data_IF_184821138319
#
_entry.id   IF_184821138319
#
_cell.length_a   1.000
_cell.length_b   1.000
_cell.length_c   1.000
_cell.angle_alpha   90.00
_cell.angle_beta   90.00
_cell.angle_gamma   90.00
#
_symmetry.space_group_name_H-M   'P 1'
#
loop_
_entity.id
_entity.type
_entity.pdbx_description
1 polymer ?
#
# COMPACT_ATOMS: atom_id res chain seq x y z
N UNK A 1 -0.04 9.69 -6.70
CA UNK A 1 1.45 8.96 -7.07
C UNK A 1 2.70 8.70 -7.04
N UNK A 2 3.12 10.15 -7.11
CA UNK A 2 4.87 10.41 -6.99
C UNK A 2 4.94 10.25 -6.05
N UNK A 3 4.75 10.92 -5.11
CA UNK A 3 5.12 11.51 -3.83
C UNK A 3 4.84 10.17 -2.81
N UNK A 4 3.70 9.32 -3.12
CA UNK A 4 3.57 7.61 -2.20
C UNK A 4 4.44 6.91 -2.12
N UNK A 5 4.96 6.62 -3.57
CA UNK A 5 5.89 5.73 -3.71
C UNK A 5 7.29 6.25 -3.71
N UNK A 6 7.91 7.52 -3.53
CA UNK A 6 9.15 7.65 -3.21
C UNK A 6 9.04 7.96 -1.95
N UNK A 7 8.01 7.96 -0.44
CA UNK A 7 7.67 7.37 0.43
C UNK A 7 7.83 6.48 1.20
N UNK A 8 7.33 5.46 0.26
CA UNK A 8 7.28 4.03 0.38
C UNK A 8 8.98 3.12 0.44
N UNK A 9 9.83 4.18 -0.36
CA UNK A 9 11.60 3.61 -0.05
C UNK A 9 12.09 4.37 0.57
N UNK A 10 11.85 5.69 1.38
CA UNK A 10 12.83 6.29 1.83
C UNK A 10 12.33 6.60 3.21
N UNK A 11 11.34 5.42 3.91
CA UNK A 11 11.06 5.08 5.30
C UNK A 11 11.55 4.04 5.88
N UNK A 12 11.65 3.09 4.54
CA UNK A 12 11.83 1.76 4.87
C UNK A 12 13.22 1.99 4.48
N UNK A 13 14.69 1.59 4.98
CA UNK A 13 15.98 1.53 4.14
C UNK A 13 16.07 -0.04 3.17
N UNK A 14 15.34 0.17 1.85
CA UNK A 14 15.20 -1.21 1.54
C UNK A 14 16.81 -0.48 0.33
N UNK A 15 17.26 -0.81 0.73
CA UNK A 15 19.16 -0.83 0.14
C UNK A 15 18.62 -2.02 -0.88
N UNK A 16 18.35 -2.12 -2.12
CA UNK A 16 18.61 -2.78 -3.03
C UNK A 16 20.34 -2.77 -3.43
N UNK A 17 20.96 -3.42 -2.18
CA UNK A 17 22.26 -3.70 -2.50
C UNK A 17 22.39 -4.63 -3.86
N UNK A 18 23.14 -3.75 -4.85
CA UNK A 18 24.03 -3.91 -5.86
C UNK A 18 24.87 -5.17 -6.29
N UNK A 19 24.57 -6.34 -5.47
CA UNK A 19 25.30 -7.58 -5.56
C UNK A 19 24.33 -8.57 -6.68
N UNK A 20 25.13 -8.55 -7.69
CA UNK A 20 24.76 -10.06 -9.14
C UNK A 20 23.53 -10.63 -9.28
N UNK A 21 22.58 -10.14 -9.76
CA UNK A 21 21.55 -10.53 -9.92
C UNK A 21 21.32 -12.04 -10.47
N UNK A 22 20.95 -12.95 -9.81
CA UNK A 22 20.47 -14.29 -10.60
C UNK A 22 19.29 -14.25 -11.04
N UNK A 23 19.68 -15.46 -12.40
CA UNK A 23 18.68 -15.00 -13.35
C UNK A 23 17.55 -16.09 -13.27
N UNK A 24 16.32 -15.78 -12.15
CA UNK A 24 15.44 -16.77 -12.67
C UNK A 24 14.42 -15.28 -11.72
N UNK A 25 13.52 -14.93 -12.19
CA UNK A 25 12.47 -13.89 -12.03
C UNK A 25 11.78 -14.45 -10.76
N UNK A 26 11.50 -15.36 -10.57
CA UNK A 26 10.54 -15.50 -8.73
C UNK A 26 11.68 -15.77 -7.53
N UNK A 27 12.88 -15.50 -8.12
CA UNK A 27 13.50 -15.54 -6.67
C UNK A 27 13.89 -13.75 -6.19
N UNK A 28 13.64 -12.93 -7.07
CA UNK A 28 13.81 -11.62 -7.12
C UNK A 28 13.04 -10.57 -6.26
N UNK A 29 10.93 -11.34 -6.26
CA UNK A 29 10.21 -10.76 -5.62
C UNK A 29 10.08 -11.43 -4.50
N UNK A 30 10.53 -12.51 -4.21
CA UNK A 30 10.95 -13.11 -2.82
C UNK A 30 12.32 -12.09 -2.25
N UNK A 31 13.05 -12.09 -2.52
CA UNK A 31 13.58 -11.09 -1.76
C UNK A 31 13.39 -10.03 -1.35
N UNK A 32 12.72 -8.93 -2.31
CA UNK A 32 11.97 -7.64 -1.81
C UNK A 32 11.47 -7.90 -0.93
N UNK A 33 10.51 -8.93 -0.58
CA UNK A 33 9.56 -9.46 0.67
C UNK A 33 10.11 -9.53 1.69
N UNK A 34 11.07 -10.29 1.62
CA UNK A 34 12.44 -10.44 2.86
C UNK A 34 12.49 -9.61 3.52
N UNK A 35 13.01 -8.53 2.21
CA UNK A 35 13.41 -7.18 3.15
C UNK A 35 12.17 -6.32 3.83
N UNK A 36 11.56 -6.04 2.96
CA UNK A 36 10.32 -5.17 3.50
C UNK A 36 9.57 -6.15 5.18
N UNK A 37 9.68 -7.52 4.72
CA UNK A 37 8.89 -7.75 6.40
C UNK A 37 10.22 -7.81 7.62
N UNK A 38 11.73 -7.78 7.07
CA UNK A 38 12.70 -7.75 8.12
C UNK A 38 12.55 -6.76 8.72
N UNK A 39 12.49 -5.58 7.86
CA UNK A 39 12.27 -4.01 8.38
C UNK A 39 11.21 -3.36 8.86
N UNK A 40 10.20 -3.74 9.35
CA UNK A 40 9.00 -3.97 9.84
C UNK A 40 9.35 -4.44 11.20
N UNK A 41 10.07 -5.09 11.68
CA UNK A 41 10.03 -5.43 13.28
C UNK A 41 11.54 -5.48 13.81
N UNK A 42 11.66 -3.69 13.87
CA UNK A 42 13.09 -3.43 14.65
C UNK A 42 12.72 -2.26 15.39
N UNK A 43 12.39 -2.39 16.59
CA UNK A 43 12.89 -1.71 17.94
C UNK A 43 11.70 -0.75 18.46
N UNK A 44 11.33 -1.40 19.49
CA UNK A 44 10.56 -0.96 20.52
C UNK A 44 11.27 -1.27 21.76
N UNK A 45 12.38 -0.82 22.31
CA UNK A 45 13.07 -0.76 23.19
C UNK A 45 13.05 0.65 24.55
N UNK A 46 12.03 0.56 25.60
CA UNK A 46 11.63 1.67 26.71
C UNK A 46 12.68 1.68 27.11
N UNK A 47 13.12 3.12 27.16
CA UNK A 47 13.87 3.70 28.05
C UNK A 47 12.98 3.58 29.51
N UNK A 48 13.47 2.83 30.93
CA UNK A 48 12.70 3.13 32.06
C UNK A 48 13.02 4.12 33.18
N UNK A 49 11.50 4.47 33.82
CA UNK A 49 11.48 5.25 34.97
C UNK A 49 11.80 6.67 35.60
N UNK A 50 11.13 7.11 36.60
CA UNK A 50 10.01 6.16 37.84
C UNK A 50 8.99 7.02 37.91
N UNK A 51 8.18 5.86 38.65
CA UNK A 51 7.42 6.70 40.57
C UNK A 51 6.24 7.41 40.14
N UNK A 52 4.96 7.18 40.69
CA UNK A 52 4.30 7.07 42.12
C UNK A 52 2.62 7.35 41.78
N UNK A 53 2.15 6.41 43.20
CA UNK A 53 0.97 6.73 43.46
C UNK A 53 -0.39 6.66 43.33
N UNK A 54 -1.01 5.99 44.33
CA UNK A 54 -2.69 5.59 43.74
C UNK A 54 -3.47 6.22 44.62
N UNK A 55 -4.64 6.41 44.39
CA UNK A 55 -5.52 6.59 44.98
C UNK A 55 -7.49 6.67 44.50
N UNK A 56 -7.94 6.27 44.83
CA UNK A 56 -9.46 5.87 44.03
C UNK A 56 -10.59 7.27 43.44
N UNK A 57 -11.22 6.46 42.62
CA UNK A 57 -12.85 6.95 42.60
C UNK A 57 -13.34 8.17 42.03
N UNK A 58 -13.98 8.34 40.63
CA UNK A 58 -14.91 8.17 40.54
C UNK A 58 -15.28 8.40 38.42
N UNK A 59 -16.38 7.76 37.88
CA UNK A 59 -16.61 7.47 36.57
C UNK A 59 -16.56 9.38 35.51
N UNK A 60 -15.69 9.27 34.61
CA UNK A 60 -15.59 10.54 33.84
C UNK A 60 -15.81 9.70 32.43
N UNK A 61 -17.07 10.04 32.06
CA UNK A 61 -17.48 10.28 30.57
C UNK A 61 -16.48 10.32 29.71
N UNK A 62 -16.92 9.02 28.97
CA UNK A 62 -15.71 8.76 27.93
C UNK A 62 -15.80 10.10 26.81
N UNK A 63 -14.35 10.58 26.63
CA UNK A 63 -14.48 11.69 25.81
C UNK A 63 -15.26 11.60 24.14
N UNK A 64 -16.32 12.40 23.50
CA UNK A 64 -16.23 12.72 22.50
C UNK A 64 -15.46 12.11 21.30
N UNK A 65 -15.95 11.46 20.25
CA UNK A 65 -15.65 10.72 19.42
C UNK A 65 -15.01 11.74 18.66
N UNK A 66 -13.67 12.13 18.84
CA UNK A 66 -12.79 12.83 17.80
C UNK A 66 -13.00 12.60 16.36
N UNK A 67 -13.81 13.48 15.77
CA UNK A 67 -13.46 13.52 14.04
C UNK A 67 -12.74 12.24 13.35
N UNK A 68 -13.39 11.71 13.37
CA UNK A 68 -12.59 10.24 12.07
C UNK A 68 -11.91 11.35 10.78
N UNK A 69 -10.67 11.59 11.07
CA UNK A 69 -10.02 11.59 10.04
C UNK A 69 -10.05 10.64 9.13
N UNK A 70 -10.60 11.12 7.70
CA UNK A 70 -11.07 9.70 6.99
C UNK A 70 -9.75 9.17 6.32
N UNK A 71 -9.70 8.34 6.51
CA UNK A 71 -9.07 7.28 6.52
C UNK A 71 -9.23 6.81 5.04
N UNK A 72 -7.86 6.61 3.85
CA UNK A 72 -8.03 5.52 2.56
C UNK A 72 -6.95 4.82 2.88
N UNK A 73 -7.44 3.33 1.92
CA UNK A 73 -6.22 2.56 1.79
C UNK A 73 -5.79 2.12 0.22
N UNK A 74 -4.71 2.08 -0.13
CA UNK A 74 -4.53 1.65 -1.73
C UNK A 74 -3.42 0.54 -1.73
N UNK A 75 -3.93 -0.50 -2.10
CA UNK A 75 -2.95 -1.35 -2.86
C UNK A 75 -1.76 -1.44 -3.57
N UNK A 76 -0.69 -1.66 -3.18
CA UNK A 76 0.51 -1.22 -4.45
C UNK A 76 0.75 -3.18 -4.80
N UNK A 77 0.17 -3.33 -5.30
CA UNK A 77 -0.12 -4.82 -5.96
C UNK A 77 1.02 -4.95 -6.83
N UNK A 78 1.59 -6.28 -6.80
CA UNK A 78 2.88 -6.36 -7.40
C UNK A 78 2.84 -7.69 -7.63
N UNK A 79 3.52 -7.79 -8.81
CA UNK A 79 3.52 -9.23 -9.42
C UNK A 79 5.02 -9.57 -10.25
N UNK A 80 5.15 -10.34 -10.69
CA UNK A 80 6.19 -10.46 -11.45
C UNK A 80 5.76 -10.74 -12.95
N UNK A 81 6.32 -9.70 -14.05
CA UNK A 81 6.48 -10.38 -15.39
C UNK A 81 7.98 -11.10 -15.75
N UNK A 82 7.12 -12.03 -16.78
CA UNK A 82 8.44 -13.45 -17.01
C UNK A 82 9.62 -12.51 -17.59
N UNK A 83 9.19 -11.24 -18.72
CA UNK A 83 10.02 -10.81 -19.94
C UNK A 83 10.89 -9.04 -18.92
N UNK A 84 10.03 -8.60 -18.29
CA UNK A 84 9.89 -7.50 -18.00
C UNK A 84 10.49 -6.94 -16.45
N UNK A 85 10.27 -8.25 -15.39
CA UNK A 85 10.90 -8.09 -14.03
C UNK A 85 9.54 -7.41 -13.40
N UNK A 86 9.67 -7.46 -11.77
CA UNK A 86 8.50 -6.95 -11.36
C UNK A 86 7.91 -5.26 -11.78
N UNK A 87 6.03 -5.85 -11.23
CA UNK A 87 5.73 -5.04 -11.87
C UNK A 87 4.55 -4.41 -10.92
N UNK A 88 3.95 -2.93 -10.84
CA UNK A 88 2.94 -2.52 -10.38
C UNK A 88 1.66 -2.58 -11.33
N UNK A 89 0.68 -2.99 -10.67
CA UNK A 89 -0.46 -2.72 -10.97
C UNK A 89 -1.39 -1.26 -10.70
N UNK A 90 -2.01 -0.99 -11.76
CA UNK A 90 -2.61 0.76 -11.68
C UNK A 90 -3.32 0.47 -12.52
N UNK A 91 -4.73 1.40 -11.79
CA UNK A 91 -5.49 1.78 -12.52
C UNK A 91 -5.87 3.24 -13.46
N UNK A 92 -6.82 3.15 -13.84
CA UNK A 92 -6.96 4.82 -14.85
C UNK A 92 -8.29 4.90 -14.77
N UNK A 93 -8.68 6.26 -14.20
CA UNK A 93 -10.13 6.28 -13.24
C UNK A 93 -10.66 6.90 -14.67
N UNK A 94 -12.53 6.34 -14.96
CA UNK A 94 -12.66 6.81 -15.78
C UNK A 94 -13.50 8.29 -16.26
N UNK A 95 -13.20 8.54 -17.49
CA UNK A 95 -13.20 10.08 -17.95
C UNK A 95 -14.47 10.59 -17.47
N UNK A 96 -15.64 10.09 -17.36
CA UNK A 96 -16.90 10.32 -16.82
C UNK A 96 -17.15 10.90 -15.27
N UNK A 97 -16.29 10.70 -14.77
CA UNK A 97 -16.22 10.99 -13.34
C UNK A 97 -15.93 12.98 -12.93
N UNK A 98 -16.67 13.11 -12.52
CA UNK A 98 -16.71 14.79 -11.74
C UNK A 98 -15.51 15.59 -11.28
N UNK A 99 -14.49 14.88 -10.65
CA UNK A 99 -13.28 14.87 -9.93
C UNK A 99 -12.17 13.70 -10.02
N UNK A 100 -11.21 14.43 -10.99
CA UNK A 100 -9.66 13.33 -10.98
C UNK A 100 -9.67 12.52 -12.10
N UNK A 101 -10.98 12.99 -13.18
CA UNK A 101 -10.82 11.89 -14.57
C UNK A 101 -9.78 11.60 -15.12
N UNK A 102 -9.24 10.60 -16.13
CA UNK A 102 -8.52 10.04 -16.42
C UNK A 102 -7.33 10.01 -15.62
N UNK A 103 -7.10 10.38 -14.42
CA UNK A 103 -5.85 10.32 -13.49
C UNK A 103 -5.83 8.48 -13.67
N UNK A 104 -4.40 8.29 -13.19
CA UNK A 104 -3.55 6.84 -13.05
C UNK A 104 -3.34 6.87 -11.32
N UNK A 105 -4.01 5.85 -10.97
CA UNK A 105 -3.88 5.77 -9.57
C UNK A 105 -3.54 4.25 -9.08
N UNK A 106 -3.44 3.70 -7.68
CA UNK A 106 -3.19 2.41 -7.56
C UNK A 106 -5.01 2.38 -6.95
N UNK A 107 -5.46 0.98 -7.04
CA UNK A 107 -6.49 0.82 -6.35
C UNK A 107 -6.38 1.23 -5.18
N UNK A 108 -7.87 1.41 -4.81
CA UNK A 108 -8.49 1.80 -3.23
C UNK A 108 -9.28 2.82 -3.32
N UNK A 109 -9.57 3.10 -1.59
CA UNK A 109 -10.22 3.99 -1.62
C UNK A 109 -10.54 4.03 -0.02
N UNK A 110 -12.16 4.89 0.42
CA UNK A 110 -11.85 5.24 2.03
C UNK A 110 -12.48 3.96 2.52
N UNK A 111 -11.80 4.14 3.95
CA UNK A 111 -12.13 2.77 4.84
C UNK A 111 -13.66 3.28 4.98
N UNK A 112 -14.65 2.11 4.83
CA UNK A 112 -15.88 1.69 5.19
C UNK A 112 -16.36 1.14 6.77
N UNK A 113 -17.62 1.34 7.37
CA UNK A 113 -17.29 0.78 8.43
C UNK A 113 -17.32 -0.25 8.39
N UNK A 114 -17.75 -1.62 7.52
CA UNK A 114 -17.45 -2.81 7.38
C UNK A 114 -15.84 -3.20 7.20
N UNK A 115 -14.98 -2.29 7.27
CA UNK A 115 -13.24 -2.69 7.06
C UNK A 115 -12.82 -2.64 8.27
N UNK A 116 -12.14 -3.77 8.56
CA UNK A 116 -11.86 -4.30 9.97
C UNK A 116 -10.52 -3.60 10.04
N UNK A 117 -9.33 -3.48 9.09
CA UNK A 117 -7.85 -2.74 9.01
C UNK A 117 -8.04 -2.11 7.74
N UNK A 118 -6.52 -1.62 7.52
CA UNK A 118 -6.37 -0.69 6.19
C UNK A 118 -6.21 -2.13 5.20
N UNK A 119 -6.08 -3.33 5.69
CA UNK A 119 -5.59 -4.61 4.35
C UNK A 119 -6.94 -4.86 3.72
N UNK A 120 -8.14 -4.92 4.67
CA UNK A 120 -9.48 -5.19 4.17
C UNK A 120 -9.81 -4.21 3.40
N UNK A 121 -9.63 -2.66 3.20
CA UNK A 121 -10.20 -1.26 2.67
C UNK A 121 -9.63 -2.09 1.21
N UNK A 122 -8.50 -1.57 1.12
CA UNK A 122 -7.33 -2.18 0.18
C UNK A 122 -7.80 -3.34 -0.92
N UNK A 123 -8.15 -4.04 -0.33
CA UNK A 123 -8.61 -5.64 -0.88
C UNK A 123 -9.67 -5.53 -1.56
N UNK A 124 -11.16 -4.82 -0.80
CA UNK A 124 -12.24 -5.14 -0.84
C UNK A 124 -12.44 -3.85 -2.13
N UNK A 125 -11.42 -2.43 -2.21
CA UNK A 125 -11.67 -1.60 -3.24
C UNK A 125 -11.39 -2.10 -4.49
N UNK A 126 -9.82 -3.06 -4.19
CA UNK A 126 -9.17 -3.57 -5.67
C UNK A 126 -9.88 -4.87 -6.18
N UNK A 127 -11.05 -5.31 -5.34
CA UNK A 127 -11.99 -5.84 -5.60
C UNK A 127 -13.47 -5.90 -6.63
N UNK A 128 -13.81 -4.59 -5.75
CA UNK A 128 -14.72 -3.57 -6.34
C UNK A 128 -14.46 -3.03 -7.82
N UNK A 129 -13.55 -2.13 -7.70
CA UNK A 129 -12.47 -1.86 -8.53
C UNK A 129 -12.30 -2.47 -9.99
N UNK A 130 -11.48 -3.44 -10.05
CA UNK A 130 -10.74 -4.38 -10.56
C UNK A 130 -11.41 -5.88 -10.78
N UNK A 131 -11.79 -6.27 -9.69
CA UNK A 131 -12.35 -7.54 -10.25
C UNK A 131 -11.06 -8.62 -8.97
N UNK A 132 -10.09 -8.00 -8.83
CA UNK A 132 -9.04 -8.55 -8.28
C UNK A 132 -9.31 -9.16 -7.15
N UNK A 133 -9.60 -10.96 -6.71
CA UNK A 133 -10.01 -11.61 -5.92
C UNK A 133 -8.99 -11.22 -4.83
N UNK A 134 -9.37 -11.12 -3.22
CA UNK A 134 -8.30 -10.95 -2.18
C UNK A 134 -7.42 -12.20 -2.15
N UNK A 135 -8.21 -13.60 -2.42
CA UNK A 135 -7.46 -14.75 -2.02
C UNK A 135 -6.46 -15.20 -3.18
N UNK A 136 -6.00 -14.15 -4.57
CA UNK A 136 -4.68 -14.29 -5.16
C UNK A 136 -3.77 -13.32 -4.58
N UNK A 137 -4.13 -12.55 -3.45
CA UNK A 137 -3.46 -11.35 -2.98
C UNK A 137 -2.71 -11.79 -1.27
N UNK A 138 -1.14 -11.93 -1.62
CA UNK A 138 -0.41 -12.67 -0.37
C UNK A 138 -0.11 -10.78 -0.03
N UNK A 139 -0.43 -10.60 1.06
CA UNK A 139 -0.28 -9.10 2.08
C UNK A 139 0.79 -9.59 2.28
N UNK A 140 1.95 -8.40 2.14
CA UNK A 140 3.13 -8.35 2.75
C UNK A 140 3.55 -7.83 4.08
N UNK A 141 3.04 -6.44 3.67
CA UNK A 141 3.39 -5.36 4.61
C UNK A 141 2.39 -4.16 4.55
N UNK A 142 2.01 -3.35 5.73
CA UNK A 142 0.85 -2.30 5.75
C UNK A 142 2.13 -0.96 6.11
N UNK A 143 2.13 -0.06 5.36
CA UNK A 143 3.30 1.14 5.23
C UNK A 143 2.63 2.43 6.48
N UNK A 144 3.56 2.82 6.59
CA UNK A 144 3.26 4.33 7.25
C UNK A 144 2.19 5.18 6.59
N UNK A 145 1.41 5.84 6.96
CA UNK A 145 0.15 6.78 6.75
C UNK A 145 0.96 8.14 6.18
N UNK A 146 0.53 8.52 4.85
CA UNK A 146 1.02 9.58 4.37
C UNK A 146 -0.12 10.60 4.37
N UNK A 147 -0.15 11.85 4.26
CA UNK A 147 -0.96 12.90 3.71
C UNK A 147 -1.10 13.21 2.43
N UNK A 148 -2.34 12.67 2.06
CA UNK A 148 -2.31 12.91 0.20
C UNK A 148 -2.07 14.26 -0.36
N UNK A 149 -2.69 14.90 -1.42
CA UNK A 149 -2.48 15.97 -2.07
C UNK A 149 -3.63 16.82 -1.77
N UNK A 150 -4.74 15.89 -1.25
CA UNK A 150 -6.35 16.73 -1.61
C UNK A 150 -6.33 16.68 0.19
N UNK A 151 -5.09 16.25 0.97
CA UNK A 151 -5.38 16.63 2.69
C UNK A 151 -6.30 15.19 3.17
N UNK A 152 -6.03 14.05 2.11
CA UNK A 152 -6.78 12.36 2.95
C UNK A 152 -5.41 11.99 3.36
N UNK A 153 -5.86 11.31 4.52
CA UNK A 153 -4.73 10.45 5.07
C UNK A 153 -4.73 8.96 4.37
N UNK A 154 -3.93 8.28 3.85
CA UNK A 154 -4.04 7.32 2.80
C UNK A 154 -2.87 6.23 3.65
N UNK A 155 -2.96 5.21 3.67
CA UNK A 155 -2.86 3.69 4.03
C UNK A 155 -2.27 2.83 3.23
N UNK A 156 -0.94 2.81 2.74
CA UNK A 156 -0.11 2.20 1.09
C UNK A 156 -0.16 0.54 2.13
N UNK A 157 -0.88 -0.16 1.24
CA UNK A 157 -0.54 -1.97 1.31
C UNK A 157 -0.16 -2.43 0.76
N UNK A 158 1.29 -3.18 0.40
CA UNK A 158 2.07 -3.95 0.17
C UNK A 158 1.50 -5.73 -0.53
N UNK A 159 0.85 -5.38 -1.28
CA UNK A 159 0.07 -6.92 -1.74
C UNK A 159 1.18 -7.80 -2.96
N UNK A 160 0.87 -9.26 -2.62
CA UNK A 160 1.61 -9.93 -4.29
C UNK A 160 0.54 -10.56 -4.72
N UNK A 161 0.29 -10.74 -5.93
CA UNK A 161 -0.12 -11.68 -6.56
C UNK A 161 0.88 -12.59 -7.59
N UNK A 162 1.50 -13.46 -7.14
CA UNK A 162 2.08 -14.87 -6.96
C UNK A 162 1.85 -15.19 -8.62
N UNK A 163 0.98 -15.35 -9.41
CA UNK A 163 0.84 -15.79 -10.46
C UNK A 163 -0.27 -14.80 -10.82
N UNK A 164 0.27 -14.17 -11.60
CA UNK A 164 -0.94 -13.02 -12.56
C UNK A 164 -1.99 -13.77 -13.51
N UNK A 165 -1.33 -15.20 -14.13
CA UNK A 165 -2.51 -15.66 -15.01
C UNK A 165 -3.62 -16.23 -14.19
N UNK A 166 -3.75 -16.32 -12.92
CA UNK A 166 -5.18 -16.48 -12.19
C UNK A 166 -5.88 -15.44 -12.08
N UNK A 167 -5.08 -14.36 -12.37
CA UNK A 167 -5.88 -12.86 -12.23
C UNK A 167 -6.58 -12.88 -13.61
N UNK A 168 -7.95 -12.87 -13.86
CA UNK A 168 -8.92 -12.52 -14.74
C UNK A 168 -9.47 -11.16 -14.32
N UNK A 169 -9.24 -9.44 -14.79
CA UNK A 169 -9.36 -8.66 -14.68
C UNK A 169 -11.11 -8.42 -14.59
N UNK A 170 -12.01 -7.72 -14.06
CA UNK A 170 -13.47 -7.58 -14.34
C UNK A 170 -13.57 -5.81 -13.61
N UNK A 171 -13.95 -4.92 -14.66
CA UNK A 171 -13.66 -3.53 -14.29
C UNK A 171 -14.83 -3.18 -13.99
N UNK A 172 -14.56 -2.49 -13.04
CA UNK A 172 -16.11 -1.65 -12.73
C UNK A 172 -15.92 -0.19 -13.58
N UNK A 173 -16.94 -0.15 -14.34
CA UNK A 173 -16.48 1.06 -15.70
C UNK A 173 -16.97 2.22 -14.85
N UNK A 174 -17.69 1.94 -13.86
CA UNK A 174 -18.07 3.30 -13.33
C UNK A 174 -16.81 3.95 -12.66
N UNK A 175 -16.14 3.32 -12.08
CA UNK A 175 -15.27 4.08 -11.45
C UNK A 175 -13.87 3.72 -12.55
N UNK A 176 -13.74 2.79 -12.91
CA UNK A 176 -12.01 2.17 -13.64
C UNK A 176 -12.45 2.50 -15.45
N UNK A 177 -11.75 2.83 -16.24
CA UNK A 177 -12.06 3.00 -17.51
C UNK A 177 -10.89 2.08 -18.59
N UNK A 178 -9.54 1.82 -17.36
CA UNK A 178 -8.65 0.77 -17.95
C UNK A 178 -7.59 0.39 -16.95
N UNK A 179 -6.99 -0.90 -16.97
CA UNK A 179 -5.95 -1.50 -16.02
C UNK A 179 -4.73 -1.60 -16.73
N UNK A 180 -3.73 -1.14 -16.66
CA UNK A 180 -2.74 -1.25 -16.85
C UNK A 180 -1.50 -1.50 -15.27
N UNK A 181 -0.26 -1.72 -16.38
CA UNK A 181 0.99 -1.97 -15.47
C UNK A 181 1.98 -1.52 -15.40
N UNK A 182 3.38 -1.14 -14.86
CA UNK A 182 4.35 -0.20 -14.39
C UNK A 182 5.32 -0.73 -14.15
N UNK A 183 6.44 -0.94 -14.44
CA UNK A 183 8.28 -1.57 -13.99
C UNK A 183 8.13 -0.97 -12.66
N UNK A 184 8.19 -1.76 -11.75
CA UNK A 184 8.36 -1.18 -10.46
C UNK A 184 9.68 -0.39 -9.92
N UNK A 185 10.44 -0.49 -10.82
CA UNK A 185 11.97 0.56 -10.94
C UNK A 185 11.60 1.96 -11.54
N UNK A 186 10.53 2.07 -12.10
CA UNK A 186 9.91 3.52 -12.17
C UNK A 186 9.58 4.46 -11.22
N UNK A 187 9.18 3.68 -10.18
CA UNK A 187 9.06 4.29 -9.03
C UNK A 187 10.26 4.32 -7.98
N UNK A 188 11.44 3.55 -8.17
CA UNK A 188 12.88 3.58 -7.32
C UNK A 188 13.41 4.41 -7.89
N UNK A 189 13.37 4.62 -9.16
CA UNK A 189 14.53 5.26 -10.11
C UNK A 189 14.39 6.99 -9.54
N UNK A 190 13.71 7.30 -9.37
CA UNK A 190 13.17 8.97 -9.04
C UNK A 190 14.17 9.28 -7.62
N UNK A 191 14.47 8.24 -6.54
CA UNK A 191 15.34 8.61 -5.41
C UNK A 191 16.89 8.55 -5.94
N UNK A 192 17.33 8.25 -7.57
CA UNK A 192 18.99 8.28 -7.11
C UNK A 192 19.36 9.40 -7.88
N UNK A 193 18.44 10.22 -8.80
CA UNK A 193 18.80 11.40 -9.67
C UNK A 193 18.40 12.81 -8.61
N UNK A 194 18.12 12.91 -7.60
CA UNK A 194 17.74 13.76 -6.17
C UNK A 194 19.28 13.34 -5.16
N UNK A 195 20.24 12.89 -5.77
CA UNK A 195 21.34 13.44 -5.12
C UNK A 195 22.16 14.06 -5.47
#
# INVERSE_FOLDING_TARGET
MRSLLTRLFTSTHIVMASSSFSSSPSRRLVHLTRHLVSSSSGELSSVGAPAAAASDADPVKSPRSTASRVHAAVLVCLFEDPSSGPRVLLTKRASSLSSHSGEVSLPGGKVDDGDADPKATALREAKEEIGLDPALVSVVTVLEPFLSKNGLTVVPVIGMVPDKALYKPVLNKAEVEDIFDAPLEMFLKVLLSLS
#
